data_IF_531227570078
#
_entry.id   IF_531227570078
#
_cell.length_a   1.000
_cell.length_b   1.000
_cell.length_c   1.000
_cell.angle_alpha   90.00
_cell.angle_beta   90.00
_cell.angle_gamma   90.00
#
_symmetry.space_group_name_H-M   'P 1'
#
loop_
_entity.id
_entity.type
_entity.pdbx_description
1 polymer ?
#
# COMPACT_ATOMS: atom_id res chain seq x y z
N UNK A 1 -28.21 -59.22 -15.73
CA UNK A 1 -26.66 -59.38 -15.40
C UNK A 1 -26.58 -57.83 -14.75
N UNK A 2 -26.07 -57.99 -14.06
CA UNK A 2 -25.91 -56.06 -13.73
C UNK A 2 -24.91 -55.40 -14.02
N UNK A 3 -24.76 -54.21 -14.65
CA UNK A 3 -23.74 -53.18 -14.28
C UNK A 3 -24.01 -51.70 -13.62
N UNK A 4 -24.26 -51.03 -12.52
CA UNK A 4 -24.15 -49.72 -12.26
C UNK A 4 -22.95 -48.93 -12.80
N UNK A 5 -23.27 -48.44 -13.46
CA UNK A 5 -21.45 -47.31 -14.18
C UNK A 5 -21.84 -46.54 -12.78
N UNK A 6 -21.05 -46.75 -11.39
CA UNK A 6 -20.88 -45.54 -10.46
C UNK A 6 -20.38 -44.49 -10.84
N UNK A 7 -20.47 -43.27 -11.62
CA UNK A 7 -20.00 -42.15 -12.49
C UNK A 7 -19.39 -41.18 -11.01
N UNK A 8 -18.04 -41.85 -10.13
CA UNK A 8 -17.13 -41.01 -9.30
C UNK A 8 -17.16 -40.08 -9.75
N UNK A 9 -17.09 -38.71 -9.91
CA UNK A 9 -16.93 -37.13 -9.94
C UNK A 9 -16.31 -36.78 -9.50
N UNK A 10 -14.27 -37.08 -9.22
CA UNK A 10 -13.69 -36.49 -8.58
C UNK A 10 -13.68 -35.07 -8.57
N UNK A 11 -14.58 -34.15 -7.52
CA UNK A 11 -14.50 -33.14 -7.53
C UNK A 11 -13.64 -32.44 -6.94
N UNK A 12 -12.01 -32.06 -7.69
CA UNK A 12 -11.06 -31.51 -7.15
C UNK A 12 -10.96 -30.08 -7.06
N UNK A 13 -11.54 -30.08 -5.58
CA UNK A 13 -11.57 -28.39 -5.01
C UNK A 13 -10.34 -27.99 -4.84
N UNK A 14 -9.58 -26.89 -5.62
CA UNK A 14 -8.52 -26.63 -5.13
C UNK A 14 -8.70 -25.19 -4.69
N UNK A 15 -8.06 -25.86 -3.59
CA UNK A 15 -8.13 -24.74 -2.16
C UNK A 15 -6.74 -23.89 -2.29
N UNK A 16 -6.72 -22.43 -3.55
CA UNK A 16 -6.22 -21.81 -3.28
C UNK A 16 -6.16 -20.70 -2.22
N UNK A 17 -5.41 -21.34 -1.32
CA UNK A 17 -4.67 -20.74 -0.09
C UNK A 17 -4.08 -19.20 -0.16
N UNK A 18 -4.63 -18.50 -0.42
CA UNK A 18 -4.03 -17.12 -1.66
C UNK A 18 -2.91 -16.22 0.17
N UNK A 19 -1.67 -16.64 0.24
CA UNK A 19 -1.30 -16.23 1.03
C UNK A 19 -0.56 -14.97 -0.65
N UNK A 20 -0.75 -13.42 0.80
CA UNK A 20 -0.24 -12.63 0.27
C UNK A 20 1.34 -12.57 0.22
N UNK A 21 2.21 -13.00 -1.40
CA UNK A 21 3.47 -12.70 -1.01
C UNK A 21 3.46 -11.06 -1.74
N UNK A 22 2.60 -10.47 -2.32
CA UNK A 22 2.66 -9.22 -2.89
C UNK A 22 1.02 -8.54 -2.54
N UNK A 23 0.58 -7.84 -2.41
CA UNK A 23 -0.11 -6.04 -2.14
C UNK A 23 0.33 -5.25 -3.08
N UNK A 24 -0.22 -4.61 -3.60
CA UNK A 24 0.16 -3.37 -4.60
C UNK A 24 -1.50 -2.36 -4.86
N UNK A 25 -1.57 -1.82 -3.79
CA UNK A 25 -2.87 -0.66 -4.51
C UNK A 25 -2.25 0.87 -4.85
N UNK A 26 -2.68 1.27 -5.38
CA UNK A 26 -3.12 2.90 -5.61
C UNK A 26 -4.17 3.24 -6.11
N UNK A 27 -4.27 5.00 -5.72
CA UNK A 27 -5.62 5.58 -5.84
C UNK A 27 -5.08 6.67 -6.16
N UNK A 28 -5.70 6.95 -7.40
CA UNK A 28 -5.49 8.84 -7.71
C UNK A 28 -6.51 9.91 -7.17
N UNK A 29 -5.37 11.08 -7.29
CA UNK A 29 -6.19 11.84 -6.30
C UNK A 29 -6.95 12.52 -7.36
N UNK A 30 -8.51 13.12 -6.48
CA UNK A 30 -8.87 13.78 -7.14
C UNK A 30 -8.38 15.26 -7.82
N UNK A 31 -8.56 15.51 -9.02
CA UNK A 31 -7.94 16.82 -10.06
C UNK A 31 -6.58 16.97 -9.77
N UNK A 32 -5.70 15.96 -9.38
CA UNK A 32 -4.36 16.01 -9.05
C UNK A 32 -3.98 16.87 -8.11
N UNK A 33 -4.80 17.19 -7.08
CA UNK A 33 -4.82 17.47 -5.89
C UNK A 33 -5.17 16.65 -5.02
N UNK A 34 -4.17 16.58 -4.23
CA UNK A 34 -3.97 16.01 -2.89
C UNK A 34 -4.62 16.61 -1.54
N UNK A 35 -5.89 16.41 -1.26
CA UNK A 35 -6.46 17.29 -0.25
C UNK A 35 -6.52 16.25 0.93
N UNK A 36 -5.77 16.83 2.44
CA UNK A 36 -5.90 16.39 3.24
C UNK A 36 -6.69 15.61 4.15
N UNK A 37 -8.12 16.04 3.42
CA UNK A 37 -9.39 15.45 4.06
C UNK A 37 -9.66 14.33 2.97
N UNK A 38 -8.76 14.06 1.80
CA UNK A 38 -8.66 13.27 0.81
C UNK A 38 -7.65 12.02 1.73
N UNK A 39 -8.30 10.94 2.26
CA UNK A 39 -7.37 9.66 3.07
C UNK A 39 -7.95 8.64 2.41
N UNK A 40 -7.12 7.79 1.49
CA UNK A 40 -7.19 6.64 0.80
C UNK A 40 -7.02 5.25 1.64
N UNK A 41 -7.65 4.61 1.59
CA UNK A 41 -8.18 3.31 2.61
C UNK A 41 -7.26 2.07 1.59
N UNK A 42 -6.56 1.39 2.11
CA UNK A 42 -5.98 0.20 1.81
C UNK A 42 -6.23 -1.23 2.58
N UNK A 43 -6.72 -2.06 2.26
CA UNK A 43 -7.03 -3.43 2.67
C UNK A 43 -7.03 -4.35 2.49
N UNK A 44 -6.21 -5.02 3.05
CA UNK A 44 -5.63 -6.37 3.42
C UNK A 44 -5.86 -7.43 4.02
N UNK A 45 -5.93 -8.82 3.93
CA UNK A 45 -6.08 -9.90 4.56
C UNK A 45 -4.62 -10.75 5.02
N UNK A 46 -4.41 -10.84 5.93
CA UNK A 46 -2.97 -11.64 6.41
C UNK A 46 -3.41 -12.81 7.56
N UNK A 47 -3.40 -14.59 6.73
CA UNK A 47 -3.31 -15.51 7.43
C UNK A 47 -1.55 -15.85 7.70
N UNK A 48 -0.90 -15.32 7.30
CA UNK A 48 0.69 -16.00 8.03
C UNK A 48 1.33 -14.70 8.86
N UNK A 49 1.38 -15.07 10.04
CA UNK A 49 1.66 -14.51 11.36
C UNK A 49 2.79 -14.14 11.60
N UNK A 50 3.67 -15.00 11.25
CA UNK A 50 5.32 -15.76 11.21
C UNK A 50 5.99 -14.55 10.18
N UNK A 51 5.63 -14.58 8.68
CA UNK A 51 6.14 -13.81 7.81
C UNK A 51 6.65 -12.59 7.91
N UNK A 52 7.32 -11.62 7.34
CA UNK A 52 7.63 -10.46 7.45
C UNK A 52 7.46 -9.20 6.42
N UNK A 53 7.16 -8.05 5.96
CA UNK A 53 7.12 -7.45 5.19
C UNK A 53 7.70 -6.37 4.76
N UNK A 54 7.97 -6.09 4.01
CA UNK A 54 8.92 -4.75 3.08
C UNK A 54 7.60 -3.38 3.25
N UNK A 55 7.11 -2.48 3.90
CA UNK A 55 6.18 -1.92 3.61
C UNK A 55 6.54 -0.62 2.80
N UNK A 56 5.80 -0.49 1.67
CA UNK A 56 6.35 0.53 0.73
C UNK A 56 4.80 2.35 0.51
N UNK A 57 5.16 2.96 0.55
CA UNK A 57 4.28 4.04 0.11
C UNK A 57 5.01 4.27 -1.15
N UNK A 58 3.51 4.12 -2.19
CA UNK A 58 3.62 4.72 -3.34
C UNK A 58 3.20 6.15 -3.50
N UNK A 59 3.78 6.73 -4.56
CA UNK A 59 3.30 8.39 -5.29
C UNK A 59 4.02 8.57 -6.70
N UNK A 60 2.94 9.07 -7.34
CA UNK A 60 3.35 9.84 -8.52
C UNK A 60 3.29 11.23 -7.86
N UNK A 61 3.97 12.04 -8.59
CA UNK A 61 3.71 13.23 -8.81
C UNK A 61 4.17 13.90 -10.16
N UNK A 62 4.19 15.02 -10.44
CA UNK A 62 4.50 15.91 -11.71
C UNK A 62 5.54 16.40 -11.15
N UNK A 63 6.38 17.35 -12.35
CA UNK A 63 7.93 17.81 -12.07
C UNK A 63 7.45 19.22 -11.66
N UNK A 64 6.01 20.30 -11.44
CA UNK A 64 5.67 21.39 -10.65
C UNK A 64 5.38 20.81 -9.52
N UNK A 65 5.57 19.69 -8.76
CA UNK A 65 5.38 20.03 -7.47
C UNK A 65 6.77 20.68 -6.84
N UNK A 66 6.52 21.62 -5.78
CA UNK A 66 6.83 22.56 -5.27
C UNK A 66 7.97 22.24 -4.86
N UNK A 67 7.71 21.01 -4.12
CA UNK A 67 8.89 20.79 -2.49
C UNK A 67 9.79 19.64 -3.12
N UNK A 68 10.92 19.20 -2.33
CA UNK A 68 11.69 18.11 -2.79
C UNK A 68 11.11 17.04 -1.11
N UNK A 69 10.27 17.14 -0.83
CA UNK A 69 10.02 15.82 0.28
C UNK A 69 7.92 16.28 0.62
N UNK A 70 7.91 15.35 1.32
CA UNK A 70 6.65 15.24 1.57
C UNK A 70 6.29 14.58 2.77
N UNK A 71 5.23 15.17 3.78
CA UNK A 71 4.91 14.52 5.23
C UNK A 71 3.57 13.61 4.62
N UNK A 72 3.64 12.16 5.42
CA UNK A 72 2.33 11.58 5.33
C UNK A 72 2.28 11.14 6.68
N UNK A 73 1.14 10.66 6.84
CA UNK A 73 0.37 10.09 8.54
C UNK A 73 -0.24 9.02 7.87
N UNK A 74 0.28 7.69 8.24
CA UNK A 74 -0.07 6.36 7.99
C UNK A 74 -0.77 6.12 9.23
N UNK A 75 -2.18 5.76 9.16
CA UNK A 75 -3.19 5.08 10.17
C UNK A 75 -3.12 3.88 9.83
N UNK A 76 -2.66 3.06 11.02
CA UNK A 76 -3.31 1.54 11.11
C UNK A 76 -4.10 0.76 12.10
N UNK A 77 -5.09 0.22 11.53
CA UNK A 77 -6.04 -0.50 12.72
C UNK A 77 -5.66 -2.00 12.10
N UNK A 78 -5.74 -2.51 13.26
CA UNK A 78 -5.19 -4.13 13.35
C UNK A 78 -6.83 -4.80 13.21
N UNK A 79 -6.42 -6.37 12.86
CA UNK A 79 -7.50 -7.66 13.04
C UNK A 79 -8.01 -7.29 14.84
N UNK A 80 -9.66 -6.83 14.58
CA UNK A 80 -9.83 -7.27 15.99
C UNK A 80 -9.67 -5.74 16.89
N UNK A 81 -9.13 -4.77 16.92
CA UNK A 81 -8.40 -3.79 18.17
C UNK A 81 -8.87 -2.49 18.20
N UNK A 82 -9.38 -1.86 18.58
CA UNK A 82 -10.05 -0.52 19.25
C UNK A 82 -9.39 0.35 18.75
N UNK A 83 -7.78 0.39 19.17
CA UNK A 83 -6.79 0.85 19.20
C UNK A 83 -6.04 1.55 17.59
N UNK A 84 -6.19 2.64 17.43
CA UNK A 84 -5.55 2.93 15.88
C UNK A 84 -4.63 3.28 16.16
N UNK A 85 -3.67 3.00 15.81
CA UNK A 85 -1.87 3.48 15.61
C UNK A 85 -1.63 4.56 14.59
N UNK A 86 -1.37 5.81 14.91
CA UNK A 86 -0.41 6.72 13.54
C UNK A 86 0.56 7.26 13.75
N UNK A 87 1.47 6.75 12.32
CA UNK A 87 3.18 6.63 12.55
C UNK A 87 2.90 8.44 11.36
N UNK A 88 3.94 8.78 11.43
CA UNK A 88 4.08 9.79 10.47
C UNK A 88 5.31 9.94 9.87
N UNK A 89 5.73 10.14 8.15
CA UNK A 89 7.17 10.09 7.10
C UNK A 89 7.36 10.66 6.99
N UNK A 90 8.66 11.52 6.99
CA UNK A 90 9.24 12.21 5.96
C UNK A 90 9.69 11.91 4.15
N UNK A 91 8.92 12.03 3.45
CA UNK A 91 9.50 11.17 2.04
C UNK A 91 9.96 12.41 1.42
N UNK A 92 11.24 12.02 1.14
CA UNK A 92 12.29 12.60 0.46
C UNK A 92 11.94 12.39 -1.34
N UNK A 93 11.37 13.09 -1.98
CA UNK A 93 10.85 13.09 -3.38
C UNK A 93 12.21 13.46 -4.39
N UNK A 94 13.15 14.47 -3.63
CA UNK A 94 14.36 15.10 -4.70
C UNK A 94 15.32 15.01 -4.10
N UNK A 95 16.25 15.06 -4.58
CA UNK A 95 17.82 15.82 -3.84
C UNK A 95 17.77 17.14 -4.60
N UNK A 96 18.60 17.93 -4.47
CA UNK A 96 19.03 19.44 -4.78
C UNK A 96 19.31 19.31 -6.09
N UNK A 97 19.44 18.40 -6.87
CA UNK A 97 19.67 18.23 -8.65
C UNK A 97 18.74 17.74 -9.25
N UNK A 98 17.97 17.04 -8.69
CA UNK A 98 16.97 15.90 -9.58
C UNK A 98 15.99 15.37 -8.68
N UNK A 99 14.70 14.54 -9.34
CA UNK A 99 13.62 13.86 -8.77
C UNK A 99 14.22 12.43 -8.35
N UNK A 100 13.78 11.96 -7.44
CA UNK A 100 14.00 10.44 -7.10
C UNK A 100 12.93 9.40 -7.98
N UNK A 101 13.57 8.13 -7.64
CA UNK A 101 12.26 7.40 -8.24
C UNK A 101 12.67 7.07 -9.93
N UNK A 102 11.79 6.52 -10.58
CA UNK A 102 11.64 6.53 -12.05
C UNK A 102 10.49 7.63 -12.73
N UNK A 103 11.49 8.60 -13.65
CA UNK A 103 10.91 9.36 -14.14
C UNK A 103 10.23 9.05 -16.15
N UNK A 104 9.23 9.30 -16.24
CA UNK A 104 8.45 9.61 -17.96
C UNK A 104 7.99 10.56 -17.93
N UNK A 105 8.54 11.42 -18.83
CA UNK A 105 8.16 13.08 -19.24
C UNK A 105 8.55 14.18 -18.32
N UNK A 106 7.30 14.58 -17.32
CA UNK A 106 7.25 15.46 -16.74
C UNK A 106 6.82 14.80 -15.25
N UNK A 107 6.65 13.42 -15.09
CA UNK A 107 6.00 12.39 -14.21
C UNK A 107 7.00 11.60 -13.53
N UNK A 108 7.31 11.67 -12.19
CA UNK A 108 7.92 10.81 -11.33
C UNK A 108 7.33 9.92 -10.15
N UNK A 109 7.41 8.58 -10.61
CA UNK A 109 7.28 7.57 -9.46
C UNK A 109 8.04 7.00 -8.12
N UNK A 110 7.58 6.80 -7.54
CA UNK A 110 8.58 6.20 -6.50
C UNK A 110 8.01 5.33 -6.03
N UNK A 111 8.07 4.20 -4.90
CA UNK A 111 8.07 3.58 -4.02
C UNK A 111 9.22 3.61 -2.85
N UNK A 112 8.90 4.33 -2.18
CA UNK A 112 9.77 4.65 -0.78
C UNK A 112 9.38 3.55 0.31
N UNK A 113 10.25 2.76 1.20
CA UNK A 113 10.49 1.96 2.32
C UNK A 113 10.18 3.13 3.31
N UNK A 114 8.76 2.66 4.03
CA UNK A 114 8.77 3.46 5.74
C UNK A 114 9.51 2.67 6.51
N UNK A 115 9.43 1.49 7.16
CA UNK A 115 10.21 0.96 7.57
C UNK A 115 11.56 0.04 7.20
N UNK A 116 12.92 0.58 8.47
CA UNK A 116 14.13 0.02 7.92
C UNK A 116 13.75 -1.62 8.23
N UNK A 117 13.19 -1.83 9.41
CA UNK A 117 12.84 -2.82 9.15
C UNK A 117 11.63 -3.73 8.94
N UNK A 118 11.73 -4.88 8.40
CA UNK A 118 10.20 -5.54 7.77
C UNK A 118 9.10 -5.68 9.08
N UNK A 119 8.02 -5.39 8.62
CA UNK A 119 6.67 -5.55 9.82
C UNK A 119 6.34 -6.96 9.81
N UNK A 120 6.32 -7.57 10.39
CA UNK A 120 5.38 -9.08 11.29
C UNK A 120 4.31 -8.32 11.58
N UNK A 121 3.25 -8.65 11.24
CA UNK A 121 2.05 -8.47 11.01
C UNK A 121 1.23 -9.83 11.87
N UNK A 122 1.15 -9.73 13.08
CA UNK A 122 1.22 -10.77 13.95
C UNK A 122 -0.31 -11.37 14.42
N UNK A 123 -1.35 -11.04 13.76
CA UNK A 123 -2.75 -11.08 13.91
C UNK A 123 -3.25 -11.61 12.83
N UNK A 124 -4.26 -12.70 12.58
CA UNK A 124 -4.37 -13.05 11.62
C UNK A 124 -5.79 -12.30 11.35
N UNK A 125 -6.70 -11.59 10.08
CA UNK A 125 -7.59 -11.35 9.56
C UNK A 125 -7.20 -10.20 8.75
N UNK A 126 -8.39 -8.91 8.69
CA UNK A 126 -8.07 -7.62 8.12
C UNK A 126 -7.73 -6.55 8.96
N UNK A 127 -6.55 -6.33 7.85
CA UNK A 127 -5.51 -4.94 8.09
C UNK A 127 -6.24 -3.48 7.43
N UNK A 128 -6.47 -2.72 7.89
CA UNK A 128 -6.64 -1.35 7.22
C UNK A 128 -5.05 -0.59 7.27
N UNK A 129 -5.10 0.50 6.56
CA UNK A 129 -3.99 1.32 6.44
C UNK A 129 -4.78 2.33 5.80
N UNK A 130 -4.77 3.51 6.26
CA UNK A 130 -5.06 4.91 5.76
C UNK A 130 -4.00 6.14 5.43
N UNK A 131 -3.38 6.46 4.23
CA UNK A 131 -2.90 7.70 4.35
C UNK A 131 -3.50 8.86 3.89
N UNK A 132 -3.04 9.86 5.06
CA UNK A 132 -3.19 11.42 4.60
C UNK A 132 -1.67 11.90 4.63
N UNK A 133 -1.77 13.19 3.20
CA UNK A 133 -0.67 13.97 3.13
C UNK A 133 -0.68 14.62 5.06
N UNK A 134 0.27 14.86 4.95
CA UNK A 134 0.62 15.96 6.80
C UNK A 134 1.62 17.11 6.51
N UNK A 135 1.54 17.90 5.16
CA UNK A 135 1.81 18.98 4.88
C UNK A 135 1.32 19.98 5.44
N UNK A 136 1.54 21.39 5.35
CA UNK A 136 1.04 22.85 5.79
C UNK A 136 0.22 23.56 4.86
N UNK A 137 0.58 22.92 4.04
CA UNK A 137 -0.41 23.28 2.52
C UNK A 137 -1.25 22.31 2.38
N UNK A 138 -2.83 22.75 1.77
CA UNK A 138 -4.14 21.74 1.58
C UNK A 138 -4.18 22.46 0.40
N UNK A 139 -5.03 21.97 -0.82
CA UNK A 139 -4.52 21.29 -1.26
C UNK A 139 -2.54 20.95 -1.93
N UNK A 140 -2.53 19.68 -1.82
CA UNK A 140 -1.10 19.25 -2.63
C UNK A 140 -1.46 19.74 -4.16
N UNK A 141 -0.97 20.25 -5.06
CA UNK A 141 -1.08 20.99 -6.51
C UNK A 141 -0.04 18.92 -7.05
N UNK A 142 -0.70 18.93 -7.94
CA UNK A 142 0.58 18.14 -8.62
C UNK A 142 1.01 16.55 -8.32
N UNK A 143 0.04 16.28 -7.41
CA UNK A 143 0.23 14.55 -6.68
C UNK A 143 -0.36 13.84 -7.81
N UNK A 144 -0.70 13.02 -8.51
CA UNK A 144 -1.33 12.22 -9.17
C UNK A 144 -2.16 11.02 -8.81
N UNK A 145 -1.70 10.20 -7.55
CA UNK A 145 -2.15 9.31 -6.90
C UNK A 145 -1.01 8.67 -5.92
N UNK A 146 -1.65 7.96 -5.14
CA UNK A 146 -1.02 7.58 -4.11
C UNK A 146 -1.08 6.16 -3.68
N UNK A 147 -0.73 5.60 -2.86
CA UNK A 147 -0.34 3.65 -2.90
C UNK A 147 0.31 3.58 -1.60
N UNK A 148 0.04 2.19 -1.30
CA UNK A 148 0.96 0.90 -0.27
C UNK A 148 1.32 -0.41 -1.23
N UNK A 149 2.42 -0.46 -0.89
CA UNK A 149 3.05 -2.16 -1.32
C UNK A 149 3.30 -2.40 -0.19
N UNK A 150 2.86 -3.95 -0.03
CA UNK A 150 3.63 -4.84 0.99
C UNK A 150 4.31 -6.10 0.17
N UNK A 151 5.70 -6.21 0.35
CA UNK A 151 6.24 -7.44 -0.33
C UNK A 151 6.63 -8.20 0.77
N UNK A 152 6.09 -9.54 0.76
CA UNK A 152 6.50 -10.71 1.51
C UNK A 152 8.01 -10.69 1.75
N UNK A 153 9.08 -10.86 2.74
CA UNK A 153 10.36 -10.92 3.01
C UNK A 153 10.43 -12.64 2.56
N UNK A 154 11.48 -13.25 2.00
CA UNK A 154 11.38 -14.18 1.54
C UNK A 154 12.59 -15.21 2.49
#
# INVERSE_FOLDING_TARGET
MSVRIFSAILLISLFACSRIDLFERVVFTPKQEWEQSFQPEFTFDIEDTVSTYKVFFIIRHADAYAYNNIWIKLTSKLPGEKTIRNERFDIQLATEKRWLGSGMDDLYDQRVLLYRDPVQFNKAGRYILRVAQDMRIDPLDYIFNVGIRLEKVK
#
